data_IF_688683330964
#
_entry.id   IF_688683330964
#
_cell.length_a   1.000
_cell.length_b   1.000
_cell.length_c   1.000
_cell.angle_alpha   90.00
_cell.angle_beta   90.00
_cell.angle_gamma   90.00
#
_symmetry.space_group_name_H-M   'P 1'
#
loop_
_entity.id
_entity.type
_entity.pdbx_description
1 polymer ?
#
# COMPACT_ATOMS: atom_id res chain seq x y z
N UNK A 1 10.74 7.40 26.77
CA UNK A 1 11.85 8.64 25.97
C UNK A 1 11.06 9.65 25.78
N UNK A 2 11.30 11.12 25.77
CA UNK A 2 10.71 12.07 25.02
C UNK A 2 11.22 11.95 23.27
N UNK A 3 10.30 12.21 22.35
CA UNK A 3 10.16 12.04 20.49
C UNK A 3 11.42 13.76 20.56
N UNK A 4 12.78 13.43 20.39
CA UNK A 4 13.49 13.87 20.68
C UNK A 4 13.55 15.52 18.94
N UNK A 5 12.50 15.21 18.07
CA UNK A 5 11.99 16.27 17.13
C UNK A 5 10.72 16.27 17.55
N UNK A 6 9.73 16.48 18.88
CA UNK A 6 8.77 16.81 18.66
C UNK A 6 7.85 18.52 18.11
N UNK A 7 8.45 19.10 18.48
CA UNK A 7 8.36 20.24 17.78
C UNK A 7 8.26 20.47 15.86
N UNK A 8 9.26 19.78 15.43
CA UNK A 8 9.45 20.34 13.70
C UNK A 8 8.16 19.01 13.29
N UNK A 9 7.56 17.73 13.99
CA UNK A 9 6.89 16.96 13.60
C UNK A 9 5.40 17.71 13.71
N UNK A 10 5.12 18.48 14.60
CA UNK A 10 3.99 19.08 15.44
C UNK A 10 4.01 20.00 14.14
N UNK A 11 5.22 21.02 13.98
CA UNK A 11 4.76 21.74 12.74
C UNK A 11 4.75 21.50 11.13
N UNK A 12 5.43 19.99 10.88
CA UNK A 12 4.77 19.08 9.56
C UNK A 12 3.45 18.92 10.12
N UNK A 13 3.04 18.40 10.70
CA UNK A 13 1.43 18.02 10.83
C UNK A 13 0.81 19.39 10.87
N UNK A 14 0.63 20.37 10.80
CA UNK A 14 0.15 21.88 10.69
C UNK A 14 0.27 22.03 8.97
N UNK A 15 1.45 21.24 8.70
CA UNK A 15 1.35 22.08 7.02
C UNK A 15 0.55 20.57 6.30
N UNK A 16 0.61 19.46 6.76
CA UNK A 16 -0.29 18.63 6.01
C UNK A 16 -1.81 18.74 6.75
N UNK A 17 -1.90 19.72 7.40
CA UNK A 17 -3.60 19.41 7.64
C UNK A 17 -4.04 20.55 6.96
N UNK A 18 -3.32 21.45 6.37
CA UNK A 18 -3.41 22.61 5.16
C UNK A 18 -3.77 22.36 4.17
N UNK A 19 -3.42 20.63 3.75
CA UNK A 19 -3.55 20.24 2.06
C UNK A 19 -4.93 19.08 2.26
N UNK A 20 -4.80 18.72 2.89
CA UNK A 20 -5.80 17.86 3.91
C UNK A 20 -7.52 18.38 2.80
N UNK A 21 -7.97 18.26 1.71
CA UNK A 21 -9.12 18.57 1.37
C UNK A 21 -10.06 18.60 2.05
N UNK A 22 -11.24 19.40 1.91
CA UNK A 22 -12.50 19.54 3.11
C UNK A 22 -12.90 18.06 3.03
N UNK A 23 -12.18 16.92 3.27
CA UNK A 23 -12.67 15.42 3.01
C UNK A 23 -13.94 15.41 3.69
N UNK A 24 -15.42 13.99 3.66
CA UNK A 24 -15.78 13.88 4.50
C UNK A 24 -15.33 13.10 5.42
N UNK A 25 -14.45 12.14 5.04
CA UNK A 25 -14.02 11.15 5.89
C UNK A 25 -12.46 11.85 5.70
N UNK A 26 -11.66 12.34 7.12
CA UNK A 26 -10.53 12.75 7.51
C UNK A 26 -9.63 11.62 7.63
N UNK A 27 -9.68 10.79 7.73
CA UNK A 27 -9.41 9.13 8.36
C UNK A 27 -7.91 9.06 7.34
N UNK A 28 -8.10 9.19 5.76
CA UNK A 28 -6.95 8.60 4.79
C UNK A 28 -5.64 9.50 4.41
N UNK A 29 -6.58 10.81 4.70
CA UNK A 29 -5.47 12.00 4.58
C UNK A 29 -4.63 11.93 6.37
N UNK A 30 -5.50 11.69 7.66
CA UNK A 30 -4.79 11.76 8.57
C UNK A 30 -3.71 10.27 8.84
N UNK A 31 -4.04 9.45 8.21
CA UNK A 31 -3.51 7.76 8.53
C UNK A 31 -2.25 8.46 7.43
N UNK A 32 -1.96 8.72 6.26
CA UNK A 32 -0.77 9.40 5.24
C UNK A 32 0.06 10.09 5.91
N UNK A 33 -0.98 11.14 6.67
CA UNK A 33 -0.12 12.49 7.38
C UNK A 33 0.87 11.14 8.80
N UNK A 34 0.11 10.72 9.31
CA UNK A 34 0.38 9.71 10.15
C UNK A 34 1.87 8.97 9.73
N UNK A 35 2.25 8.45 8.59
CA UNK A 35 2.96 7.57 7.89
C UNK A 35 4.65 8.40 8.03
N UNK A 36 3.80 9.47 6.91
CA UNK A 36 4.69 10.50 6.76
C UNK A 36 5.44 11.00 8.20
N UNK A 37 5.03 11.30 8.91
CA UNK A 37 5.64 11.92 10.49
C UNK A 37 6.43 10.64 11.13
N UNK A 38 5.84 9.34 11.03
CA UNK A 38 6.74 7.43 11.46
C UNK A 38 7.90 7.76 10.51
N UNK A 39 7.51 8.20 9.27
CA UNK A 39 8.95 8.14 8.40
C UNK A 39 10.24 9.00 8.71
N UNK A 40 9.55 10.97 9.17
CA UNK A 40 10.31 11.38 9.48
C UNK A 40 10.92 11.36 11.33
N UNK A 41 10.62 10.58 12.07
CA UNK A 41 10.46 10.24 13.34
C UNK A 41 12.04 9.67 13.05
N UNK A 42 11.55 8.31 11.95
CA UNK A 42 12.59 7.14 11.76
C UNK A 42 11.88 6.21 12.26
N UNK A 43 11.00 6.09 12.33
CA UNK A 43 10.38 4.77 13.23
C UNK A 43 9.82 3.65 11.42
N UNK A 44 9.77 4.68 10.64
CA UNK A 44 9.27 3.78 9.08
C UNK A 44 10.37 4.03 8.39
N UNK A 45 11.16 2.98 7.80
CA UNK A 45 12.36 3.50 6.71
C UNK A 45 11.15 4.57 5.28
N UNK A 46 10.81 4.00 4.75
CA UNK A 46 9.66 4.51 3.81
C UNK A 46 8.54 4.88 3.96
N UNK A 47 8.19 6.51 3.61
CA UNK A 47 6.40 6.74 2.87
C UNK A 47 6.36 6.47 2.20
N UNK A 48 4.92 5.57 1.90
CA UNK A 48 4.76 5.70 0.13
C UNK A 48 3.52 6.63 -0.07
N UNK A 49 3.45 7.46 -1.00
CA UNK A 49 2.62 8.38 -1.37
C UNK A 49 2.38 7.78 -2.47
N UNK A 50 0.58 8.17 -2.92
CA UNK A 50 0.05 7.36 -4.30
C UNK A 50 -0.26 6.50 -3.99
N UNK A 51 0.12 5.68 -3.36
CA UNK A 51 -0.96 4.17 -3.25
C UNK A 51 -2.18 4.05 -2.44
N UNK A 52 -3.40 4.32 -3.35
CA UNK A 52 -4.43 4.73 -2.54
C UNK A 52 -5.11 5.74 -2.47
N UNK A 53 -4.48 6.86 -1.40
CA UNK A 53 -5.36 8.14 -1.99
C UNK A 53 -4.55 9.51 -3.28
N UNK A 54 -4.97 9.14 -3.68
CA UNK A 54 -4.50 9.91 -5.05
C UNK A 54 -5.12 11.18 -5.52
N UNK A 55 -5.04 11.60 -4.54
CA UNK A 55 -5.32 13.45 -4.81
C UNK A 55 -4.18 14.60 -5.30
N UNK A 56 -4.29 14.92 -6.18
CA UNK A 56 -3.41 15.61 -6.97
C UNK A 56 -2.79 16.75 -6.10
N UNK A 57 -3.74 17.41 -5.28
CA UNK A 57 -3.47 18.54 -4.24
C UNK A 57 -2.80 18.07 -3.34
N UNK A 58 -2.82 16.86 -2.67
CA UNK A 58 -2.31 16.26 -1.41
C UNK A 58 -0.89 16.00 -1.73
N UNK A 59 -0.31 15.24 -3.27
CA UNK A 59 0.32 14.66 -3.43
C UNK A 59 1.47 15.39 -3.97
N UNK A 60 0.99 16.36 -4.40
CA UNK A 60 2.10 17.48 -5.05
C UNK A 60 2.51 18.33 -3.62
N UNK A 61 1.77 18.68 -2.38
CA UNK A 61 1.68 19.45 -1.25
C UNK A 61 3.02 18.40 -0.33
N UNK A 62 2.57 17.25 -0.41
CA UNK A 62 3.30 16.39 0.70
C UNK A 62 4.64 16.79 -0.17
N UNK A 63 5.11 16.03 -1.08
CA UNK A 63 6.33 16.26 -1.81
C UNK A 63 6.96 17.95 -1.76
N UNK A 64 6.40 18.46 -1.44
CA UNK A 64 6.42 19.76 -1.18
C UNK A 64 7.19 19.76 0.33
N UNK A 65 6.27 19.22 0.89
CA UNK A 65 6.56 19.84 2.15
C UNK A 65 8.09 18.35 2.32
N UNK A 66 8.18 17.52 1.94
CA UNK A 66 8.97 16.44 1.55
C UNK A 66 10.57 17.03 1.04
N UNK A 67 10.73 17.86 -0.02
CA UNK A 67 11.37 18.93 -0.59
C UNK A 67 12.19 19.45 0.46
N UNK A 68 11.17 20.52 0.92
CA UNK A 68 11.73 21.66 2.16
C UNK A 68 12.33 20.82 3.44
N UNK A 69 12.14 19.90 3.80
CA UNK A 69 12.53 19.22 4.65
C UNK A 69 13.84 18.00 4.46
N UNK A 70 14.11 18.37 3.64
CA UNK A 70 15.39 18.04 2.53
C UNK A 70 15.75 16.20 2.48
N UNK A 71 14.17 16.34 2.85
CA UNK A 71 13.78 14.39 2.49
C UNK A 71 14.49 13.72 1.45
N UNK A 72 15.14 12.38 0.83
CA UNK A 72 14.76 11.88 -0.26
C UNK A 72 13.36 11.86 -1.06
N UNK A 73 13.19 11.54 -1.88
CA UNK A 73 12.59 11.49 -2.80
C UNK A 73 12.55 10.72 -4.22
N UNK A 74 12.17 9.18 -4.24
CA UNK A 74 12.45 8.64 -5.46
C UNK A 74 10.94 8.27 -5.74
N UNK A 75 11.11 8.85 -7.22
CA UNK A 75 9.56 7.92 -7.98
C UNK A 75 9.74 7.09 -8.40
N UNK A 76 8.81 5.74 -8.56
CA UNK A 76 8.88 4.58 -9.28
C UNK A 76 7.64 4.48 -9.45
N UNK A 77 7.18 3.12 -10.13
CA UNK A 77 6.19 1.74 -9.85
C UNK A 77 5.55 1.23 -8.75
N UNK A 78 4.63 0.98 -8.46
CA UNK A 78 4.47 0.47 -7.38
C UNK A 78 5.28 -0.76 -7.59
N UNK A 79 5.43 -1.46 -6.08
CA UNK A 79 6.00 -2.87 -5.87
C UNK A 79 5.34 -3.98 -6.40
N UNK A 80 6.22 -4.82 -6.97
CA UNK A 80 5.11 -5.83 -6.53
C UNK A 80 6.16 -7.62 -6.52
N UNK A 81 5.61 -8.22 -5.23
CA UNK A 81 6.69 -9.26 -4.83
C UNK A 81 5.59 -10.26 -5.05
N UNK A 82 4.83 -10.39 -6.54
CA UNK A 82 4.13 -11.55 -6.74
C UNK A 82 5.22 -12.96 -7.18
N UNK A 83 5.93 -12.52 -7.45
CA UNK A 83 7.54 -13.88 -7.03
C UNK A 83 7.85 -14.89 -5.97
N UNK A 84 8.06 -13.44 -5.15
CA UNK A 84 8.28 -13.81 -3.68
C UNK A 84 7.16 -14.54 -2.97
N UNK A 85 5.79 -14.76 -3.53
CA UNK A 85 4.48 -15.29 -2.90
C UNK A 85 4.24 -16.28 -3.69
N UNK A 86 4.82 -16.49 -4.46
CA UNK A 86 4.01 -17.58 -5.84
C UNK A 86 2.62 -17.22 -6.40
N UNK A 87 2.26 -16.37 -5.96
CA UNK A 87 1.04 -15.68 -6.18
C UNK A 87 0.85 -15.64 -7.73
N UNK A 88 2.25 -14.93 -8.33
CA UNK A 88 2.79 -14.57 -10.00
C UNK A 88 3.02 -15.65 -10.60
N UNK A 89 3.11 -16.87 -9.93
CA UNK A 89 3.68 -18.20 -10.39
C UNK A 89 2.91 -18.93 -10.90
N UNK A 90 1.72 -18.69 -10.81
CA UNK A 90 0.54 -19.82 -10.92
C UNK A 90 -0.12 -19.17 -12.09
N UNK A 91 -0.26 -17.75 -12.73
CA UNK A 91 -0.80 -16.94 -13.37
C UNK A 91 0.33 -16.91 -14.87
N UNK A 92 -0.40 -17.00 -16.16
CA UNK A 92 0.36 -17.13 -17.09
C UNK A 92 1.38 -16.10 -17.50
N UNK A 93 2.33 -16.34 -18.58
CA UNK A 93 2.99 -14.85 -18.18
C UNK A 93 2.14 -13.72 -19.39
N UNK A 94 1.04 -14.15 -20.50
CA UNK A 94 0.32 -13.08 -20.86
C UNK A 94 -0.80 -11.97 -20.14
N UNK A 95 -0.91 -13.20 -18.99
CA UNK A 95 -2.18 -12.41 -18.35
C UNK A 95 -1.30 -11.61 -17.09
N UNK A 96 -0.50 -11.95 -16.80
CA UNK A 96 0.53 -11.10 -16.08
C UNK A 96 1.00 -9.72 -17.05
N UNK A 97 1.45 -10.26 -17.79
CA UNK A 97 2.52 -9.01 -18.23
C UNK A 97 1.60 -8.11 -18.81
N UNK A 98 0.30 -8.54 -19.46
CA UNK A 98 -1.29 -7.20 -19.53
C UNK A 98 -1.55 -6.51 -18.62
N UNK A 99 -1.57 -7.26 -17.16
CA UNK A 99 -2.00 -7.00 -15.99
C UNK A 99 -0.57 -5.77 -15.56
N UNK A 100 0.43 -6.40 -15.39
CA UNK A 100 1.55 -5.19 -15.53
C UNK A 100 1.69 -3.64 -15.98
N UNK A 101 1.31 -4.01 -17.58
CA UNK A 101 1.02 -2.83 -18.47
C UNK A 101 0.14 -2.36 -18.39
N UNK A 102 -1.20 -2.18 -17.93
CA UNK A 102 -2.38 -1.97 -17.41
C UNK A 102 -1.83 -0.54 -16.13
N UNK A 103 -0.48 -1.02 -15.48
CA UNK A 103 -0.11 -0.30 -14.46
C UNK A 103 0.87 0.37 -14.31
N UNK A 104 1.39 0.72 -15.41
CA UNK A 104 2.76 0.75 -15.98
C UNK A 104 3.09 2.73 -16.27
N UNK A 105 2.00 3.15 -15.65
CA UNK A 105 1.81 4.71 -16.28
C UNK A 105 1.58 4.89 -14.70
N UNK A 106 0.88 4.30 -13.86
CA UNK A 106 1.13 4.54 -12.36
C UNK A 106 2.05 4.66 -11.50
N UNK A 107 2.48 6.18 -10.84
CA UNK A 107 3.63 5.87 -10.34
C UNK A 107 3.06 6.32 -9.32
N UNK A 108 4.52 6.18 -8.34
CA UNK A 108 4.61 6.29 -6.66
C UNK A 108 5.38 7.02 -6.28
N UNK A 109 5.38 7.34 -5.46
CA UNK A 109 6.85 7.86 -4.48
C UNK A 109 7.04 8.07 -3.09
N UNK A 110 8.59 7.32 -3.29
CA UNK A 110 8.79 6.80 -2.20
C UNK A 110 9.55 7.74 -1.30
N UNK A 111 9.54 8.20 -0.38
CA UNK A 111 9.86 9.43 0.59
C UNK A 111 10.75 8.84 1.95
N UNK A 112 12.45 9.20 1.94
CA UNK A 112 12.80 8.97 3.02
C UNK A 112 13.24 9.74 3.71
N UNK A 113 13.84 9.10 4.85
CA UNK A 113 14.90 10.02 5.35
C UNK A 113 16.39 9.75 5.64
N UNK A 114 16.35 8.94 5.09
CA UNK A 114 18.29 8.11 5.01
C UNK A 114 18.88 7.80 3.67
N UNK A 115 19.86 8.48 2.90
CA UNK A 115 20.05 8.44 1.90
C UNK A 115 20.10 7.20 1.33
N UNK A 116 21.18 5.85 1.91
CA UNK A 116 20.81 4.41 1.55
C UNK A 116 19.77 4.08 1.51
N UNK A 117 18.51 4.31 2.31
CA UNK A 117 17.50 3.52 2.07
C UNK A 117 16.73 3.89 0.21
N UNK A 118 16.98 5.76 0.36
CA UNK A 118 16.63 5.46 -0.68
C UNK A 118 17.07 5.60 -2.27
N UNK A 119 18.56 5.01 -1.90
CA UNK A 119 19.16 4.28 -2.88
C UNK A 119 18.96 2.82 -3.36
N UNK A 120 18.79 2.23 -2.18
CA UNK A 120 18.18 0.75 -2.35
C UNK A 120 16.76 1.03 -3.15
N UNK A 121 15.77 1.79 -2.68
CA UNK A 121 14.96 1.90 -3.45
C UNK A 121 14.39 2.39 -4.81
N UNK A 122 16.06 2.71 -5.05
CA UNK A 122 15.38 3.33 -6.51
C UNK A 122 16.09 2.12 -7.09
N UNK A 123 16.89 1.14 -6.34
CA UNK A 123 17.41 -0.16 -7.19
C UNK A 123 16.37 -1.13 -7.37
N UNK A 124 15.41 -1.65 -6.47
CA UNK A 124 14.11 -1.65 -6.53
C UNK A 124 13.36 -1.22 -7.50
N UNK A 125 13.00 0.13 -7.60
CA UNK A 125 11.98 0.82 -8.62
C UNK A 125 12.88 0.82 -10.32
N UNK A 126 14.29 0.25 -10.61
CA UNK A 126 14.66 -0.06 -11.77
C UNK A 126 13.61 -1.36 -12.17
N UNK A 127 13.12 -1.77 -11.22
CA UNK A 127 13.08 -3.66 -12.00
C UNK A 127 10.91 -3.79 -11.51
N UNK A 128 11.06 -2.92 -10.60
CA UNK A 128 9.51 -2.73 -9.22
C UNK A 128 9.55 -4.53 -8.86
N UNK A 129 10.75 -5.19 -8.51
CA UNK A 129 10.32 -6.48 -8.03
C UNK A 129 10.96 -6.20 -6.73
N UNK A 130 9.97 -6.73 -5.42
CA UNK A 130 10.72 -7.07 -4.26
C UNK A 130 9.97 -7.76 -3.33
N UNK A 131 10.97 -8.29 -2.79
CA UNK A 131 10.58 -9.40 -1.68
C UNK A 131 9.31 -8.85 -0.61
N UNK A 132 8.40 -9.66 0.33
CA UNK A 132 7.64 -10.05 0.56
C UNK A 132 8.44 -9.26 2.40
N UNK A 133 9.90 -9.60 2.40
CA UNK A 133 10.85 -9.18 3.94
C UNK A 133 11.34 -7.96 3.18
N UNK A 134 11.28 -7.37 2.32
CA UNK A 134 11.71 -6.12 2.05
C UNK A 134 10.59 -4.94 2.18
N UNK A 135 9.71 -5.51 1.53
CA UNK A 135 8.53 -4.29 1.45
C UNK A 135 8.11 -4.19 3.51
N UNK A 136 8.18 -5.54 3.80
CA UNK A 136 7.74 -5.46 5.29
C UNK A 136 8.80 -4.57 6.50
N UNK A 137 9.82 -4.89 5.74
CA UNK A 137 10.89 -3.97 6.71
C UNK A 137 10.82 -2.60 6.08
N UNK A 138 10.97 -1.95 5.14
CA UNK A 138 11.16 -1.06 4.35
C UNK A 138 9.66 -0.09 4.68
N UNK A 139 8.64 -0.86 4.73
CA UNK A 139 7.29 0.14 5.53
C UNK A 139 7.03 -0.17 6.72
N UNK A 140 7.76 -1.11 7.57
CA UNK A 140 7.97 -1.62 8.87
C UNK A 140 6.76 -2.02 8.94
N UNK A 141 5.97 -2.60 8.04
CA UNK A 141 4.76 -3.81 8.17
C UNK A 141 4.98 -5.30 8.28
N UNK A 142 4.24 -5.73 9.41
CA UNK A 142 4.65 -7.29 9.55
C UNK A 142 5.02 -8.23 8.04
N UNK A 143 5.40 -8.79 8.12
CA UNK A 143 5.29 -9.72 6.77
C UNK A 143 4.60 -10.59 6.69
N UNK A 144 3.60 -11.12 7.36
CA UNK A 144 2.90 -11.59 7.49
C UNK A 144 1.64 -11.09 6.92
N UNK A 145 1.58 -9.70 7.23
CA UNK A 145 0.21 -8.75 6.48
C UNK A 145 0.66 -8.84 5.04
N UNK A 146 1.78 -8.53 5.18
CA UNK A 146 2.33 -8.13 3.44
C UNK A 146 2.23 -9.23 2.77
N UNK A 147 2.58 -10.96 3.25
CA UNK A 147 2.17 -11.83 2.66
C UNK A 147 0.75 -12.32 2.00
N UNK A 148 0.29 -11.98 3.31
CA UNK A 148 -1.58 -11.78 3.20
C UNK A 148 -2.08 -10.77 1.97
N UNK A 149 -1.56 -9.90 1.94
CA UNK A 149 -2.16 -8.72 0.68
C UNK A 149 -1.56 -9.27 -0.49
N UNK A 150 -0.30 -9.93 -1.02
CA UNK A 150 -0.13 -10.56 -2.12
C UNK A 150 -0.79 -11.54 -2.30
N UNK A 151 -1.35 -12.78 -1.29
CA UNK A 151 -2.33 -13.55 -1.54
C UNK A 151 -3.59 -13.29 -1.92
N UNK A 152 -3.91 -12.05 -1.36
CA UNK A 152 -5.30 -12.08 -1.72
C UNK A 152 -5.53 -11.25 -3.44
N UNK A 153 -4.12 -10.29 -3.54
CA UNK A 153 -3.97 -10.12 -5.25
C UNK A 153 -3.93 -11.01 -5.98
N UNK A 154 -3.26 -11.93 -5.73
CA UNK A 154 -2.85 -13.38 -6.09
C UNK A 154 -4.31 -13.70 -6.21
N UNK A 155 -5.14 -14.35 -5.95
CA UNK A 155 -6.65 -14.92 -5.50
C UNK A 155 -7.36 -13.62 -6.88
N UNK A 156 -7.34 -12.28 -6.73
CA UNK A 156 -8.33 -11.28 -6.99
C UNK A 156 -8.06 -11.86 -8.58
N UNK A 157 -6.56 -11.82 -9.15
CA UNK A 157 -6.44 -11.91 -10.46
C UNK A 157 -6.68 -13.43 -11.05
N UNK A 158 -6.37 -14.32 -10.12
CA UNK A 158 -7.00 -15.79 -11.02
C UNK A 158 -8.43 -16.20 -10.52
N UNK A 159 -9.55 -15.18 -9.88
CA UNK A 159 -10.78 -15.34 -10.16
C UNK A 159 -11.04 -14.77 -11.56
N UNK A 160 -10.34 -13.23 -12.02
CA UNK A 160 -10.50 -12.77 -13.65
C UNK A 160 -9.81 -13.52 -14.18
N UNK A 161 -9.28 -14.10 -14.47
CA UNK A 161 -8.25 -15.32 -15.10
C UNK A 161 -9.14 -16.32 -15.39
N UNK A 162 -10.15 -17.10 -14.33
CA UNK A 162 -10.90 -18.10 -14.22
C UNK A 162 -12.08 -17.76 -15.31
N UNK A 163 -13.13 -16.46 -15.15
CA UNK A 163 -13.70 -16.09 -15.77
C UNK A 163 -13.81 -15.50 -17.35
N UNK A 164 -12.46 -15.22 -17.61
CA UNK A 164 -12.19 -15.14 -18.72
C UNK A 164 -12.08 -16.57 -19.52
N UNK A 165 -11.26 -17.25 -19.25
CA UNK A 165 -11.13 -18.69 -19.83
C UNK A 165 -12.51 -18.90 -19.55
N UNK A 166 -13.45 -19.44 -18.87
CA UNK A 166 -15.11 -19.62 -19.13
C UNK A 166 -15.87 -19.08 -20.34
N UNK A 167 -15.29 -17.83 -20.31
CA UNK A 167 -16.24 -16.89 -21.53
C UNK A 167 -15.47 -17.25 -22.14
N UNK A 168 -14.01 -17.90 -22.96
CA UNK A 168 -12.99 -17.70 -24.14
C UNK A 168 -13.07 -19.65 -24.12
N UNK A 169 -14.00 -20.51 -23.37
CA UNK A 169 -14.32 -22.01 -23.95
C UNK A 169 -13.00 -22.60 -23.37
N UNK A 170 -12.33 -22.00 -22.31
CA UNK A 170 -11.12 -22.80 -22.52
C UNK A 170 -10.02 -22.67 -23.30
N UNK A 171 -9.89 -21.71 -24.17
CA UNK A 171 -9.02 -21.36 -25.42
C UNK A 171 -8.22 -19.93 -24.85
N UNK A 172 -7.00 -20.40 -24.39
CA UNK A 172 -5.86 -19.29 -24.03
C UNK A 172 -5.86 -18.26 -25.25
N UNK A 173 -5.78 -18.46 -26.33
CA UNK A 173 -5.68 -17.51 -27.18
C UNK A 173 -6.87 -17.12 -27.63
N UNK A 174 -7.96 -17.35 -27.47
CA UNK A 174 -8.95 -16.57 -27.57
C UNK A 174 -9.02 -15.62 -26.29
N UNK A 175 -8.78 -16.47 -25.08
CA UNK A 175 -8.56 -15.34 -23.75
C UNK A 175 -7.89 -14.12 -23.46
N UNK A 176 -6.44 -14.55 -24.40
CA UNK A 176 -5.68 -13.21 -24.98
C UNK A 176 -6.50 -12.57 -25.57
N UNK A 177 -7.46 -12.27 -26.44
CA UNK A 177 -7.78 -11.87 -27.44
C UNK A 177 -8.97 -10.71 -26.89
N UNK A 178 -9.88 -11.74 -26.13
CA UNK A 178 -11.08 -10.93 -25.38
C UNK A 178 -10.32 -10.42 -24.23
N UNK A 179 -9.52 -10.14 -23.61
CA UNK A 179 -8.76 -9.34 -22.53
C UNK A 179 -7.92 -7.87 -23.53
N UNK A 180 -7.77 -8.40 -24.82
CA UNK A 180 -6.94 -6.99 -25.68
C UNK A 180 -8.43 -6.53 -25.69
N UNK A 181 -9.34 -6.88 -26.51
CA UNK A 181 -10.75 -5.73 -26.79
C UNK A 181 -11.35 -5.20 -25.61
N UNK A 182 -10.79 -5.57 -24.37
CA UNK A 182 -11.17 -5.07 -23.44
C UNK A 182 -12.82 -5.31 -22.66
N UNK A 183 -13.19 -6.22 -23.38
CA UNK A 183 -14.57 -7.49 -23.24
C UNK A 183 -14.98 -7.29 -22.04
N UNK A 184 -16.20 -6.78 -21.62
CA UNK A 184 -16.96 -7.17 -20.20
C UNK A 184 -16.87 -8.53 -19.64
N UNK A 185 -16.20 -8.91 -18.20
CA UNK A 185 -16.18 -9.68 -17.48
C UNK A 185 -16.84 -9.35 -16.42
N UNK A 186 -17.80 -10.65 -16.15
CA UNK A 186 -18.99 -10.66 -15.34
C UNK A 186 -18.44 -11.64 -14.47
N UNK A 187 -18.91 -11.59 -12.73
CA UNK A 187 -19.03 -13.05 -11.68
C UNK A 187 -20.32 -13.92 -12.62
N UNK A 188 -20.20 -14.98 -12.69
CA UNK A 188 -21.21 -15.68 -13.86
C UNK A 188 -22.05 -16.45 -11.99
N UNK A 189 -21.48 -16.99 -11.16
CA UNK A 189 -21.90 -17.76 -10.29
C UNK A 189 -21.73 -16.85 -8.89
N UNK A 190 -22.19 -17.39 -7.93
CA UNK A 190 -22.47 -16.88 -6.44
C UNK A 190 -21.09 -17.44 -5.89
N UNK A 191 -20.16 -18.51 -6.71
CA UNK A 191 -18.99 -18.71 -5.90
C UNK A 191 -17.99 -17.84 -6.56
N UNK A 192 -17.96 -17.34 -7.76
CA UNK A 192 -17.11 -16.36 -8.30
C UNK A 192 -17.31 -14.95 -7.62
N UNK A 193 -18.86 -14.30 -7.30
CA UNK A 193 -18.75 -13.46 -6.09
C UNK A 193 -18.30 -13.37 -4.92
N UNK A 194 -18.39 -14.50 -4.53
CA UNK A 194 -17.70 -14.84 -2.67
C UNK A 194 -16.47 -14.93 -3.01
N UNK A 195 -15.80 -15.54 -4.35
CA UNK A 195 -14.20 -15.12 -4.13
C UNK A 195 -13.82 -13.97 -4.54
N UNK A 196 -14.61 -13.17 -5.41
CA UNK A 196 -13.87 -11.52 -5.43
C UNK A 196 -14.52 -10.79 -3.94
N UNK A 197 -15.34 -10.98 -3.71
CA UNK A 197 -15.83 -9.92 -1.91
C UNK A 197 -14.96 -10.72 -1.11
N UNK A 198 -14.44 -11.86 -0.79
CA UNK A 198 -13.09 -12.34 0.26
C UNK A 198 -11.94 -11.82 -0.33
N UNK A 199 -12.02 -11.80 -1.45
CA UNK A 199 -10.28 -11.54 -1.75
C UNK A 199 -10.30 -9.62 -1.49
N UNK A 200 -11.55 -8.92 -1.83
CA UNK A 200 -11.79 -7.31 -1.98
C UNK A 200 -11.90 -6.67 -0.37
N UNK A 201 -11.92 -7.84 0.48
CA UNK A 201 -12.13 -7.60 2.46
C UNK A 201 -10.82 -7.12 2.76
N UNK A 202 -10.19 -6.12 2.63
CA UNK A 202 -9.28 -5.75 3.47
C UNK A 202 -9.89 -4.99 4.83
N UNK A 203 -9.69 -5.34 6.25
CA UNK A 203 -9.85 -4.92 7.25
C UNK A 203 -8.46 -3.92 7.43
N UNK A 204 -8.52 -2.40 7.37
CA UNK A 204 -7.67 -1.75 7.96
C UNK A 204 -6.85 -1.78 8.92
N UNK A 205 -5.60 -1.47 9.98
CA UNK A 205 -5.36 -1.49 11.15
C UNK A 205 -5.35 -0.32 12.07
N UNK A 206 -5.98 0.21 12.66
CA UNK A 206 -5.84 1.55 12.94
C UNK A 206 -4.58 2.21 13.32
N UNK A 207 -4.13 3.50 13.06
CA UNK A 207 -2.75 4.19 13.05
C UNK A 207 -1.71 3.87 12.38
N UNK A 208 -2.27 2.52 11.64
CA UNK A 208 -1.18 2.35 10.41
C UNK A 208 -1.58 2.10 9.06
N UNK A 209 -1.24 1.81 8.14
CA UNK A 209 -1.60 1.60 6.77
C UNK A 209 -1.34 0.20 6.69
N UNK A 210 -1.51 -0.69 7.43
CA UNK A 210 -1.86 -2.25 7.43
C UNK A 210 -2.80 -2.46 7.10
N UNK A 211 -3.07 -3.36 5.74
CA UNK A 211 -4.25 -4.09 5.96
C UNK A 211 -4.29 -5.86 6.80
N UNK A 212 -4.54 -6.09 8.06
CA UNK A 212 -4.46 -7.36 8.56
C UNK A 212 -4.98 -8.69 7.74
N UNK A 213 -4.06 -9.19 8.22
CA UNK A 213 -4.44 -11.13 7.95
C UNK A 213 -5.31 -11.69 9.40
N UNK A 214 -5.69 -13.08 8.61
CA UNK A 214 -6.85 -13.09 9.40
C UNK A 214 -5.43 -13.68 11.34
N UNK A 215 -4.28 -13.99 10.94
CA UNK A 215 -3.96 -14.32 11.75
C UNK A 215 -3.36 -12.77 12.98
N UNK A 216 -3.74 -11.67 12.27
CA UNK A 216 -3.48 -10.82 13.13
C UNK A 216 -4.72 -10.02 13.43
N UNK A 217 -5.89 -10.58 12.79
CA UNK A 217 -7.23 -10.50 13.91
C UNK A 217 -7.17 -11.37 14.50
N UNK A 218 -7.11 -12.14 14.59
CA UNK A 218 -7.32 -13.28 15.63
C UNK A 218 -6.65 -13.33 17.05
N UNK A 219 -5.38 -12.89 16.62
CA UNK A 219 -4.29 -12.57 17.70
C UNK A 219 -4.27 -12.31 18.39
N UNK A 220 -5.37 -11.01 18.82
CA UNK A 220 -5.86 -9.81 19.63
C UNK A 220 -4.60 -9.12 20.20
N UNK A 221 -4.08 -8.41 21.03
CA UNK A 221 -3.44 -7.00 21.04
C UNK A 221 -1.56 -7.48 21.12
N UNK A 222 -1.04 -8.61 20.58
CA UNK A 222 0.24 -9.23 20.97
C UNK A 222 0.06 -9.30 19.04
N UNK A 223 -1.12 -9.12 18.48
CA UNK A 223 -0.59 -10.10 17.00
C UNK A 223 0.77 -8.95 16.32
N UNK A 224 0.95 -9.16 15.01
CA UNK A 224 2.15 -7.97 14.85
C UNK A 224 1.54 -6.96 14.10
N UNK A 225 0.76 -6.50 13.66
CA UNK A 225 -0.14 -5.70 13.28
C UNK A 225 -0.87 -4.77 14.35
N UNK A 226 -1.34 -5.60 15.32
CA UNK A 226 -1.88 -4.55 16.38
C UNK A 226 -0.68 -3.92 17.42
N UNK A 227 0.47 -4.65 17.45
CA UNK A 227 1.76 -3.83 18.02
C UNK A 227 1.90 -2.74 17.33
N UNK A 228 1.98 -2.55 16.09
CA UNK A 228 2.56 -1.76 14.98
C UNK A 228 1.20 -0.66 15.31
N UNK A 229 0.14 -1.16 15.68
CA UNK A 229 -1.21 -0.53 15.76
C UNK A 229 -0.93 0.49 17.16
N UNK A 230 -0.29 0.26 18.17
CA UNK A 230 -0.25 0.98 19.24
C UNK A 230 1.23 1.43 19.43
N UNK A 231 2.22 1.19 18.36
CA UNK A 231 3.24 2.00 18.29
C UNK A 231 2.72 3.39 17.51
N UNK A 232 2.44 3.38 16.52
CA UNK A 232 1.47 4.35 15.71
C UNK A 232 0.91 5.15 16.76
N UNK A 233 -0.37 4.82 17.65
CA UNK A 233 -1.33 5.72 18.30
C UNK A 233 0.10 6.31 19.30
N UNK A 234 1.15 5.49 19.82
CA UNK A 234 1.64 6.41 20.72
C UNK A 234 2.35 7.63 20.31
N UNK A 235 3.04 7.06 18.90
CA UNK A 235 3.80 8.67 18.22
C UNK A 235 2.24 9.85 17.89
N UNK A 236 1.55 8.97 17.11
CA UNK A 236 0.29 10.29 17.17
C UNK A 236 -0.32 11.05 17.98
N UNK A 237 -0.50 10.21 19.56
CA UNK A 237 -0.19 10.94 20.52
C UNK A 237 0.80 11.80 21.30
N UNK A 238 1.73 11.13 21.26
CA UNK A 238 2.86 12.49 21.85
C UNK A 238 3.15 13.70 20.74
N UNK A 239 2.70 13.37 19.42
CA UNK A 239 2.73 14.57 18.52
C UNK A 239 1.55 15.66 18.75
N UNK A 240 0.70 15.30 18.58
CA UNK A 240 -0.52 15.55 18.47
C UNK A 240 -1.93 15.39 18.95
N UNK A 241 -3.09 15.52 19.87
CA UNK A 241 -4.09 15.01 20.20
C UNK A 241 -5.06 14.95 19.65
N UNK A 242 -5.30 15.71 18.19
CA UNK A 242 -5.84 16.19 17.30
C UNK A 242 -5.91 15.16 16.30
N UNK A 243 -4.55 14.64 15.88
CA UNK A 243 -4.36 13.35 15.37
C UNK A 243 -4.76 11.64 15.85
N UNK A 244 -5.10 11.76 17.03
CA UNK A 244 -5.25 10.61 17.56
C UNK A 244 -6.74 10.87 17.53
N UNK A 245 -7.63 11.94 17.42
CA UNK A 245 -8.99 11.94 17.44
C UNK A 245 -9.60 11.84 15.80
N UNK A 246 -8.74 12.54 14.66
CA UNK A 246 -9.26 11.96 13.41
C UNK A 246 -8.78 10.24 13.22
N UNK A 247 -8.27 9.60 13.82
CA UNK A 247 -8.16 8.50 13.67
C UNK A 247 -8.57 7.42 14.45
N UNK A 248 -9.07 7.89 15.17
CA UNK A 248 -10.29 7.11 16.14
C UNK A 248 -9.97 7.24 17.52
#
# INVERSE_FOLDING_TARGET
MALQNKSRLRNTLKKLNRLAPGDEDPRPSAQEALDFLSMMAGEKPVMLLGRGYNEQIWIKGVLQIASDAKLQIVEGPFWDASADVGAGADLPDWYFDHTRAAFAEHRAWYICRARAVADEVAVICETAAITVAQEARLLNYPECCVRAHYGRAAEYQGVWLDLLRRKAGGDDARAMELLTENEPLEPETDEDLNRLEAVMKTIPVPFTSINACDACLDGGPNAPANIKSLEGRKLAGEIDEGLVRALG
#
